data_IF_869310105615
#
_entry.id   IF_869310105615
#
_cell.length_a   1.000
_cell.length_b   1.000
_cell.length_c   1.000
_cell.angle_alpha   90.00
_cell.angle_beta   90.00
_cell.angle_gamma   90.00
#
_symmetry.space_group_name_H-M   'P 1'
#
loop_
_entity.id
_entity.type
_entity.pdbx_description
1 polymer ?
#
# COMPACT_ATOMS: atom_id res chain seq x y z
N UNK A 1 -14.96 -3.68 11.28
CA UNK A 1 -14.92 -2.92 10.54
C UNK A 1 -16.39 -2.88 9.49
N UNK A 2 -17.01 -2.22 9.13
CA UNK A 2 -18.05 -2.24 7.81
C UNK A 2 -17.57 -2.53 6.12
N UNK A 3 -18.32 -2.81 5.41
CA UNK A 3 -17.77 -3.40 3.92
C UNK A 3 -17.00 -2.54 3.40
N UNK A 4 -17.53 -1.17 3.60
CA UNK A 4 -17.20 0.22 2.93
C UNK A 4 -15.51 0.66 3.49
N UNK A 5 -15.66 0.43 4.69
CA UNK A 5 -14.22 0.92 4.95
C UNK A 5 -13.27 -0.15 4.56
N UNK A 6 -13.55 -1.65 4.36
CA UNK A 6 -12.80 -2.51 4.12
C UNK A 6 -12.49 -2.28 2.87
N UNK A 7 -13.18 -1.90 1.47
CA UNK A 7 -12.95 -1.61 0.43
C UNK A 7 -11.89 -0.25 0.17
N UNK A 8 -11.99 0.76 1.44
CA UNK A 8 -11.10 2.15 0.79
C UNK A 8 -9.99 1.57 1.86
N UNK A 9 -9.55 0.54 2.58
CA UNK A 9 -8.41 0.13 2.96
C UNK A 9 -7.67 -0.51 2.11
N UNK A 10 -8.54 -1.67 1.37
CA UNK A 10 -7.60 -2.36 -0.17
C UNK A 10 -7.24 -0.80 -1.05
N UNK A 11 -8.37 -0.38 -1.35
CA UNK A 11 -7.98 0.86 -2.50
C UNK A 11 -6.27 1.68 -1.76
N UNK A 12 -6.40 1.82 -0.55
CA UNK A 12 -5.63 3.19 -0.18
C UNK A 12 -4.43 1.77 0.10
N UNK A 13 -4.45 0.75 0.23
CA UNK A 13 -2.98 -0.16 0.54
C UNK A 13 -2.73 -0.28 -0.97
N UNK A 14 -3.25 -0.63 -1.40
CA UNK A 14 -3.76 -1.04 -3.35
C UNK A 14 -2.34 0.23 -3.92
N UNK A 15 -3.08 1.73 -3.27
CA UNK A 15 -2.47 2.95 -4.13
C UNK A 15 -1.28 2.77 -3.14
N UNK A 16 -0.90 2.83 -2.15
CA UNK A 16 0.49 3.04 -1.31
C UNK A 16 1.65 1.76 -1.94
N UNK A 17 0.87 0.75 -2.27
CA UNK A 17 2.37 -0.11 -2.44
C UNK A 17 2.13 0.21 -4.12
N UNK A 18 1.73 0.97 -5.00
CA UNK A 18 1.75 1.36 -6.55
C UNK A 18 2.64 2.67 -6.65
N UNK A 19 2.55 3.18 -5.60
CA UNK A 19 3.41 4.71 -4.92
C UNK A 19 4.83 4.43 -5.04
N UNK A 20 4.83 3.51 -3.92
CA UNK A 20 6.36 2.78 -3.21
C UNK A 20 6.94 2.16 -4.27
N UNK A 21 6.22 1.69 -5.03
CA UNK A 21 6.68 0.64 -6.67
C UNK A 21 7.29 2.18 -7.39
N UNK A 22 6.20 3.01 -7.81
CA UNK A 22 7.00 3.87 -8.55
C UNK A 22 7.88 4.77 -8.18
N UNK A 23 8.09 5.02 -6.84
CA UNK A 23 9.12 5.99 -6.05
C UNK A 23 10.45 5.31 -6.28
N UNK A 24 10.50 3.66 -5.49
CA UNK A 24 11.62 3.32 -5.88
C UNK A 24 12.11 3.10 -7.12
N UNK A 25 11.38 2.82 -8.45
CA UNK A 25 11.85 2.84 -9.52
C UNK A 25 12.23 4.30 -10.21
N UNK A 26 11.85 5.32 -9.70
CA UNK A 26 12.00 6.79 -9.88
C UNK A 26 13.22 6.94 -9.28
N UNK A 27 13.73 6.47 -7.70
CA UNK A 27 15.06 6.67 -6.64
C UNK A 27 15.89 5.87 -7.56
N UNK A 28 15.93 4.73 -8.33
CA UNK A 28 17.19 4.29 -8.72
C UNK A 28 17.74 4.90 -10.12
N UNK A 29 16.57 5.33 -11.11
CA UNK A 29 17.26 6.86 -11.83
C UNK A 29 17.40 8.06 -12.11
N UNK A 30 17.10 8.62 -10.36
CA UNK A 30 17.89 9.41 -9.49
C UNK A 30 18.23 9.96 -8.12
N UNK A 31 19.45 9.29 -7.96
CA UNK A 31 19.50 8.99 -6.33
C UNK A 31 19.51 10.49 -5.44
N UNK A 32 20.16 11.28 -6.72
CA UNK A 32 20.19 12.76 -5.73
C UNK A 32 18.78 13.43 -5.69
N UNK A 33 18.00 13.01 -6.14
CA UNK A 33 16.68 13.74 -6.13
C UNK A 33 16.57 13.92 -5.27
N UNK A 34 15.31 14.71 -4.32
CA UNK A 34 15.21 14.61 -3.05
C UNK A 34 14.00 13.85 -2.52
N UNK A 35 13.50 12.68 -3.57
CA UNK A 35 12.75 11.99 -3.68
C UNK A 35 13.05 10.35 -3.06
N UNK A 36 14.31 10.42 -3.10
CA UNK A 36 15.61 9.42 -3.41
C UNK A 36 15.01 9.22 -1.76
N UNK A 37 15.16 9.87 -0.57
CA UNK A 37 15.39 10.12 0.39
C UNK A 37 14.52 9.64 1.17
N UNK A 38 12.76 9.70 0.61
CA UNK A 38 11.94 8.65 0.88
C UNK A 38 11.75 7.57 1.27
N UNK A 39 11.33 6.73 2.44
CA UNK A 39 11.54 5.18 3.06
C UNK A 39 10.28 4.44 2.17
N UNK A 40 10.78 4.08 0.65
CA UNK A 40 9.54 3.48 -0.01
C UNK A 40 9.69 2.35 0.17
N UNK A 41 10.68 1.50 1.19
CA UNK A 41 10.80 0.20 1.30
C UNK A 41 9.35 0.00 2.70
N UNK A 42 9.42 1.31 3.29
CA UNK A 42 8.36 1.15 4.42
C UNK A 42 7.54 1.08 3.76
N UNK A 43 7.14 1.97 3.07
CA UNK A 43 5.46 2.46 2.16
C UNK A 43 4.97 1.11 1.18
N UNK A 44 6.01 0.60 0.87
CA UNK A 44 5.66 -1.01 -0.01
C UNK A 44 5.42 -1.55 1.02
N UNK A 45 5.80 -1.99 2.26
CA UNK A 45 5.39 -2.47 3.43
C UNK A 45 4.15 -2.40 4.68
N UNK A 46 3.57 -0.90 4.45
CA UNK A 46 2.51 -0.53 4.86
C UNK A 46 1.51 -1.17 4.02
N UNK A 47 1.59 -0.34 2.74
CA UNK A 47 1.30 -0.71 1.65
C UNK A 47 0.56 -2.46 1.99
N UNK A 48 1.37 -3.26 1.25
CA UNK A 48 0.84 -4.35 1.35
C UNK A 48 0.03 -4.99 2.77
N UNK A 49 0.31 -4.87 4.00
CA UNK A 49 0.16 -4.80 5.34
C UNK A 49 -1.20 -4.77 5.36
N UNK A 50 -2.00 -3.16 4.73
CA UNK A 50 -3.16 -3.16 4.75
C UNK A 50 -4.15 -3.79 3.38
N UNK A 51 -3.21 -3.88 2.69
CA UNK A 51 -4.14 -4.31 1.74
C UNK A 51 -4.03 -6.49 2.50
N UNK A 52 -3.59 -6.90 2.77
CA UNK A 52 -3.38 -8.26 3.49
C UNK A 52 -4.85 -8.21 4.24
N UNK A 53 -4.50 -7.00 5.34
CA UNK A 53 -5.40 -7.02 6.20
C UNK A 53 -6.95 -6.85 5.84
N UNK A 54 -7.69 -5.77 5.35
CA UNK A 54 -7.91 -5.21 4.23
C UNK A 54 -8.88 -7.22 3.86
N UNK A 55 -7.67 -7.70 3.30
CA UNK A 55 -8.39 -8.88 2.50
C UNK A 55 -9.04 -10.15 3.41
N UNK A 56 -7.98 -10.39 4.83
CA UNK A 56 -8.39 -10.85 5.51
C UNK A 56 -10.09 -11.02 6.10
N UNK A 57 -9.69 -9.32 6.41
CA UNK A 57 -11.20 -8.95 7.19
C UNK A 57 -12.40 -9.20 6.05
N UNK A 58 -12.02 -8.69 4.64
CA UNK A 58 -13.64 -9.22 3.40
C UNK A 58 -13.38 -10.40 3.59
N UNK A 59 -12.69 -11.36 3.49
CA UNK A 59 -12.98 -12.47 3.67
C UNK A 59 -13.70 -13.34 4.61
N UNK A 60 -13.47 -12.50 5.64
CA UNK A 60 -14.33 -12.68 7.18
C UNK A 60 -15.91 -12.37 7.28
N UNK A 61 -15.94 -11.13 6.43
CA UNK A 61 -17.32 -10.38 6.37
C UNK A 61 -18.04 -11.40 5.11
N UNK A 62 -17.51 -11.79 3.95
CA UNK A 62 -18.48 -12.75 3.30
C UNK A 62 -18.59 -14.26 3.55
N UNK A 63 -17.77 -14.50 4.84
CA UNK A 63 -18.24 -15.66 4.86
C UNK A 63 -19.55 -15.94 6.42
N UNK A 64 -19.61 -14.53 7.02
CA UNK A 64 -20.74 -14.16 7.88
C UNK A 64 -21.81 -14.22 7.55
#
# INVERSE_FOLDING_TARGET
MDFETTLWLLGAGLVLALVALAGDWARRRQPLAWHAHLPWNAIIFIGLAVVLFGGVHLVGLLKA
#
